data_IF_570008952101
#
_entry.id   IF_570008952101
#
_cell.length_a   1.000
_cell.length_b   1.000
_cell.length_c   1.000
_cell.angle_alpha   90.00
_cell.angle_beta   90.00
_cell.angle_gamma   90.00
#
_symmetry.space_group_name_H-M   'P 1'
#
loop_
_entity.id
_entity.type
_entity.pdbx_description
1 polymer ?
#
# COMPACT_ATOMS: atom_id res chain seq x y z
N UNK A 1 -6.87 17.98 2.35
CA UNK A 1 -6.71 16.35 1.94
C UNK A 1 -7.81 16.06 1.91
N UNK A 2 -8.67 15.83 2.66
CA UNK A 2 -9.82 15.28 2.44
C UNK A 2 -10.60 14.86 1.30
N UNK A 3 -10.05 16.05 0.65
CA UNK A 3 -11.28 17.00 -0.47
C UNK A 3 -10.46 15.88 -1.64
N UNK A 4 -9.09 15.79 -1.97
CA UNK A 4 -8.20 15.09 -2.55
C UNK A 4 -8.08 13.62 -2.77
N UNK A 5 -8.39 13.19 -1.53
CA UNK A 5 -8.69 11.54 -1.34
C UNK A 5 -9.75 11.14 -2.12
N UNK A 6 -11.04 11.80 -1.77
CA UNK A 6 -12.31 11.85 -2.23
C UNK A 6 -12.26 11.83 -3.84
N UNK A 7 -11.74 12.86 -4.16
CA UNK A 7 -11.66 13.03 -5.87
C UNK A 7 -10.82 11.90 -6.77
N UNK A 8 -9.64 10.68 -5.84
CA UNK A 8 -9.04 9.90 -6.15
C UNK A 8 -10.10 8.56 -6.21
N UNK A 9 -10.65 8.26 -5.13
CA UNK A 9 -11.67 7.62 -5.06
C UNK A 9 -12.88 7.63 -5.93
N UNK A 10 -13.17 8.78 -6.62
CA UNK A 10 -14.05 8.74 -8.00
C UNK A 10 -13.48 8.51 -9.06
N UNK A 11 -12.35 8.73 -9.20
CA UNK A 11 -11.38 8.34 -10.20
C UNK A 11 -11.32 6.76 -10.48
N UNK A 12 -11.03 6.19 -9.33
CA UNK A 12 -10.70 4.97 -9.43
C UNK A 12 -11.90 3.89 -9.69
N UNK A 13 -13.26 4.29 -9.16
CA UNK A 13 -14.92 3.88 -9.14
C UNK A 13 -15.07 3.74 -10.51
N UNK A 14 -14.51 4.95 -11.39
CA UNK A 14 -14.93 5.43 -13.02
C UNK A 14 -13.76 4.63 -13.84
N UNK A 15 -12.36 4.02 -13.45
CA UNK A 15 -11.76 3.82 -13.76
C UNK A 15 -11.18 2.48 -14.88
N UNK A 16 -11.20 2.00 -15.57
CA UNK A 16 -11.26 0.59 -16.62
C UNK A 16 -9.73 0.46 -16.16
N UNK A 17 -9.80 -0.87 -15.83
CA UNK A 17 -8.51 -1.85 -15.43
C UNK A 17 -7.62 -2.02 -16.57
N UNK A 18 -6.32 -2.24 -16.52
CA UNK A 18 -5.20 -2.65 -17.64
C UNK A 18 -4.88 -4.11 -17.18
N UNK A 19 -4.75 -4.95 -17.87
CA UNK A 19 -4.17 -6.29 -17.15
C UNK A 19 -2.85 -6.32 -17.17
N UNK A 20 -2.46 -6.19 -15.52
CA UNK A 20 -0.88 -6.27 -15.48
C UNK A 20 -0.28 -7.40 -15.20
N UNK A 21 -0.96 -9.00 -15.79
CA UNK A 21 -0.45 -9.87 -15.52
C UNK A 21 0.79 -10.66 -16.01
N UNK A 22 0.84 -9.89 -17.17
CA UNK A 22 2.46 -10.12 -17.72
C UNK A 22 3.26 -9.53 -17.01
N UNK A 23 3.34 -8.40 -16.12
CA UNK A 23 4.67 -8.15 -14.84
C UNK A 23 4.68 -9.27 -14.09
N UNK A 24 3.45 -10.08 -13.78
CA UNK A 24 3.99 -11.39 -12.85
C UNK A 24 3.86 -12.97 -13.37
N UNK A 25 4.95 -12.83 -12.81
CA UNK A 25 5.58 -14.50 -13.28
C UNK A 25 4.77 -15.51 -12.72
N UNK A 26 4.31 -16.23 -13.47
CA UNK A 26 3.76 -17.56 -13.32
C UNK A 26 3.82 -18.89 -11.71
N UNK A 27 5.08 -18.46 -11.45
CA UNK A 27 6.03 -19.12 -10.11
C UNK A 27 6.09 -18.19 -9.05
N UNK A 28 5.12 -18.70 -8.04
CA UNK A 28 5.24 -17.69 -6.64
C UNK A 28 6.42 -18.81 -5.74
N UNK A 29 8.28 -18.44 -6.56
CA UNK A 29 8.93 -19.06 -5.78
C UNK A 29 9.29 -17.98 -4.57
N UNK A 30 9.90 -18.43 -3.25
CA UNK A 30 10.37 -17.47 -2.19
C UNK A 30 11.43 -16.68 -2.28
N UNK A 31 12.28 -16.61 -3.37
CA UNK A 31 12.95 -15.76 -3.37
C UNK A 31 13.21 -14.75 -4.14
N UNK A 32 12.33 -14.64 -4.91
CA UNK A 32 12.24 -13.38 -5.87
C UNK A 32 11.01 -12.36 -6.25
N UNK A 33 11.11 -11.26 -5.97
CA UNK A 33 9.92 -10.48 -6.46
C UNK A 33 9.44 -10.70 -7.80
N UNK A 34 8.10 -11.29 -8.15
CA UNK A 34 7.39 -11.37 -9.25
C UNK A 34 6.96 -10.51 -9.73
N UNK A 35 6.90 -9.24 -9.75
CA UNK A 35 7.01 -8.03 -10.69
C UNK A 35 8.24 -8.00 -11.60
N UNK A 36 8.19 -8.77 -12.61
CA UNK A 36 9.11 -8.59 -13.59
C UNK A 36 9.43 -6.52 -14.42
N UNK A 37 10.05 -6.10 -13.94
CA UNK A 37 10.43 -4.55 -14.69
C UNK A 37 10.84 -4.64 -15.93
N UNK A 38 11.73 -5.51 -16.87
CA UNK A 38 11.99 -6.18 -17.91
C UNK A 38 10.52 -6.04 -19.10
N UNK A 39 9.49 -6.46 -18.55
CA UNK A 39 8.45 -6.72 -19.43
C UNK A 39 7.83 -5.57 -19.62
N UNK A 40 7.68 -4.58 -18.73
CA UNK A 40 6.96 -3.43 -18.27
C UNK A 40 6.60 -2.72 -20.23
N UNK A 41 7.37 -3.10 -20.90
CA UNK A 41 7.20 -2.53 -22.36
C UNK A 41 5.94 -3.21 -22.79
N UNK A 42 5.82 -4.34 -22.38
CA UNK A 42 4.72 -5.08 -23.18
C UNK A 42 3.32 -5.25 -22.24
N UNK A 43 3.05 -4.33 -21.57
CA UNK A 43 1.95 -3.71 -20.84
C UNK A 43 0.88 -2.84 -21.81
N UNK A 44 0.21 -3.14 -22.30
CA UNK A 44 -0.64 -1.86 -22.65
C UNK A 44 -1.51 -1.07 -21.43
N UNK A 45 -0.82 0.43 -21.11
CA UNK A 45 -1.48 1.16 -20.49
C UNK A 45 -2.53 2.03 -21.05
N UNK A 46 -3.42 1.66 -21.80
CA UNK A 46 -4.50 2.68 -22.40
C UNK A 46 -5.28 2.77 -21.29
N UNK A 47 -5.58 2.10 -20.77
CA UNK A 47 -6.96 2.71 -19.96
C UNK A 47 -6.01 3.73 -18.57
N UNK A 48 -4.78 3.22 -18.45
CA UNK A 48 -4.46 4.23 -17.20
C UNK A 48 -4.20 5.36 -17.97
N UNK A 49 -3.64 5.81 -19.07
CA UNK A 49 -3.77 6.99 -19.74
C UNK A 49 -5.13 8.00 -18.71
N UNK A 50 -6.22 7.69 -19.36
CA UNK A 50 -7.52 8.43 -18.79
C UNK A 50 -7.26 8.64 -17.21
N UNK A 51 -6.95 7.08 -16.08
CA UNK A 51 -6.66 7.42 -15.01
C UNK A 51 -5.49 8.66 -14.82
N UNK A 52 -4.76 8.29 -15.51
CA UNK A 52 -3.07 9.33 -15.57
C UNK A 52 -3.82 11.00 -15.48
N UNK A 53 -4.17 11.25 -16.87
CA UNK A 53 -4.61 12.65 -17.00
C UNK A 53 -5.97 12.99 -15.85
N UNK A 54 -7.12 12.12 -14.87
CA UNK A 54 -7.50 12.57 -13.83
C UNK A 54 -6.83 12.44 -12.79
N UNK A 55 -5.80 12.01 -12.36
CA UNK A 55 -5.05 12.15 -11.14
C UNK A 55 -4.39 13.51 -11.10
N UNK A 56 -3.81 13.75 -12.39
CA UNK A 56 -2.46 14.80 -12.71
C UNK A 56 -3.86 16.42 -12.76
N UNK A 57 -4.40 16.19 -13.32
CA UNK A 57 -5.90 17.71 -13.31
C UNK A 57 -6.15 17.61 -11.37
N UNK A 58 -6.05 16.98 -10.55
CA UNK A 58 -6.44 16.61 -9.67
C UNK A 58 -5.39 17.18 -8.43
N UNK A 59 -4.49 16.77 -8.94
CA UNK A 59 -3.01 17.58 -8.18
C UNK A 59 -2.99 18.78 -8.59
N UNK A 60 -3.26 19.56 -10.32
CA UNK A 60 -3.10 20.67 -10.37
C UNK A 60 -4.35 21.44 -9.54
N UNK A 61 -5.40 20.70 -9.70
CA UNK A 61 -6.56 21.84 -8.80
C UNK A 61 -5.68 21.91 -7.18
N UNK A 62 -5.22 20.84 -6.84
CA UNK A 62 -5.03 21.34 -5.22
C UNK A 62 -4.05 22.22 -4.75
N UNK A 63 -2.89 21.91 -5.88
CA UNK A 63 -1.96 22.81 -5.57
C UNK A 63 -1.95 24.75 -6.04
N UNK A 64 -2.49 25.67 -5.61
CA UNK A 64 -1.89 26.56 -5.76
C UNK A 64 -0.87 27.33 -5.89
N UNK A 65 -0.40 27.21 -7.19
CA UNK A 65 0.68 27.95 -7.91
C UNK A 65 1.79 26.70 -8.25
N UNK A 66 2.28 26.92 -9.49
CA UNK A 66 3.76 26.45 -10.05
C UNK A 66 4.18 24.77 -10.65
N UNK A 67 4.37 24.81 -11.42
CA UNK A 67 5.41 23.76 -12.16
C UNK A 67 4.82 22.29 -12.07
N UNK A 68 3.38 21.71 -12.15
CA UNK A 68 3.23 20.25 -13.11
C UNK A 68 2.54 20.50 -14.13
N UNK A 69 3.18 21.27 -15.32
CA UNK A 69 1.84 21.16 -16.29
C UNK A 69 1.85 19.51 -16.87
N UNK A 70 1.43 18.78 -16.09
CA UNK A 70 1.09 17.69 -16.55
C UNK A 70 -0.17 16.88 -16.98
N UNK A 71 -1.30 17.94 -16.92
CA UNK A 71 -3.21 17.69 -17.57
C UNK A 71 -2.55 17.67 -19.10
N UNK A 72 -1.91 18.66 -19.37
CA UNK A 72 -1.46 18.52 -20.95
C UNK A 72 -0.48 17.62 -21.71
N UNK A 73 -0.41 16.50 -21.09
CA UNK A 73 0.83 15.63 -21.06
C UNK A 73 -0.16 14.81 -22.44
N UNK A 74 0.62 14.34 -23.62
CA UNK A 74 0.79 13.42 -24.41
C UNK A 74 0.77 11.83 -24.18
N UNK A 75 -0.57 10.90 -25.11
CA UNK A 75 -0.15 9.87 -23.99
C UNK A 75 1.30 9.05 -24.02
N UNK A 76 1.83 9.40 -24.85
CA UNK A 76 2.86 9.23 -24.66
C UNK A 76 4.33 9.40 -23.84
N UNK A 77 3.95 10.46 -23.20
CA UNK A 77 4.61 11.25 -22.31
C UNK A 77 3.83 10.53 -20.77
N UNK A 78 2.88 10.42 -20.71
CA UNK A 78 2.41 9.62 -19.47
C UNK A 78 2.49 8.20 -19.49
N UNK A 79 2.79 7.67 -20.65
CA UNK A 79 3.20 6.12 -20.27
C UNK A 79 4.70 5.98 -20.45
N UNK A 80 5.63 6.84 -20.58
CA UNK A 80 6.82 6.75 -20.41
C UNK A 80 7.10 7.12 -18.88
N UNK A 81 6.24 8.38 -17.93
CA UNK A 81 6.43 8.35 -16.96
C UNK A 81 5.83 6.97 -16.41
N UNK A 82 5.05 6.48 -16.90
CA UNK A 82 4.19 5.13 -16.19
C UNK A 82 5.45 4.02 -15.93
N UNK A 83 5.95 3.57 -17.07
CA UNK A 83 7.18 2.87 -17.31
C UNK A 83 8.70 3.28 -16.99
N UNK A 84 8.96 4.37 -16.98
CA UNK A 84 9.76 4.88 -15.87
C UNK A 84 9.57 4.57 -14.62
N UNK A 85 8.77 5.09 -13.89
CA UNK A 85 8.04 4.80 -12.52
C UNK A 85 8.45 3.42 -12.25
N UNK A 86 7.77 2.17 -13.04
CA UNK A 86 7.68 1.33 -12.74
C UNK A 86 9.59 0.47 -12.27
N UNK A 87 10.15 1.04 -13.60
CA UNK A 87 11.63 0.98 -13.35
C UNK A 87 12.72 1.69 -11.96
N UNK A 88 11.68 2.44 -11.83
CA UNK A 88 12.95 3.77 -10.83
C UNK A 88 12.04 3.35 -9.56
N UNK A 89 13.12 3.06 -8.36
CA UNK A 89 12.13 3.15 -7.11
C UNK A 89 12.45 4.89 -6.60
N UNK A 90 11.81 5.33 -7.20
CA UNK A 90 11.41 6.96 -6.60
C UNK A 90 10.25 7.21 -6.18
N UNK A 91 10.44 7.23 -4.96
CA UNK A 91 9.47 7.44 -3.36
C UNK A 91 8.42 8.20 -4.34
N UNK A 92 8.60 9.30 -4.83
CA UNK A 92 7.22 10.46 -5.44
C UNK A 92 6.58 9.85 -6.54
N UNK A 93 7.49 9.50 -7.06
CA UNK A 93 7.04 9.15 -8.57
C UNK A 93 5.77 7.38 -8.09
N UNK A 94 6.30 6.34 -6.96
CA UNK A 94 5.41 5.51 -6.86
C UNK A 94 4.12 6.13 -6.13
N UNK A 95 4.33 7.21 -5.34
CA UNK A 95 3.06 7.23 -4.80
C UNK A 95 2.22 7.62 -5.72
N UNK A 96 2.47 8.44 -7.18
CA UNK A 96 1.47 9.21 -7.96
C UNK A 96 1.26 7.42 -9.05
N UNK A 97 2.21 6.77 -9.13
CA UNK A 97 1.98 5.85 -9.82
C UNK A 97 1.19 4.70 -9.77
N UNK A 98 0.97 4.63 -7.70
CA UNK A 98 0.12 3.99 -7.33
C UNK A 98 -1.31 4.47 -7.53
N UNK A 99 -1.63 5.37 -7.51
CA UNK A 99 -2.60 6.19 -7.68
C UNK A 99 -3.13 5.95 -8.89
N UNK A 100 -2.51 6.33 -9.92
CA UNK A 100 -2.70 5.96 -11.50
C UNK A 100 -3.01 4.60 -11.80
N UNK A 101 -2.04 3.32 -11.35
CA UNK A 101 -2.44 2.35 -11.87
C UNK A 101 -2.67 1.21 -10.28
N UNK A 102 -3.82 1.93 -9.11
CA UNK A 102 -4.48 1.08 -8.31
C UNK A 102 -5.39 0.32 -8.78
N UNK A 103 -6.19 0.77 -9.88
CA UNK A 103 -7.48 -0.23 -10.23
C UNK A 103 -7.04 -1.14 -10.90
N UNK A 104 -5.51 -0.97 -11.66
CA UNK A 104 -5.26 -1.89 -12.64
C UNK A 104 -4.57 -3.41 -11.61
N UNK A 105 -3.63 -2.64 -10.78
CA UNK A 105 -3.08 -3.89 -9.96
C UNK A 105 -4.40 -4.46 -8.95
N UNK A 106 -5.80 -4.14 -8.58
CA UNK A 106 -6.79 -4.48 -7.83
C UNK A 106 -7.18 -5.78 -8.91
N UNK A 107 -7.33 -5.26 -10.09
CA UNK A 107 -7.88 -6.22 -11.17
C UNK A 107 -7.02 -7.22 -11.52
N UNK A 108 -5.66 -7.28 -11.67
CA UNK A 108 -5.21 -8.02 -11.89
C UNK A 108 -4.23 -9.14 -10.60
N UNK A 109 -4.32 -8.80 -9.31
CA UNK A 109 -4.45 -8.86 -7.98
C UNK A 109 -5.43 -9.75 -7.75
N UNK A 110 -7.23 -10.00 -8.06
CA UNK A 110 -7.99 -10.09 -7.78
C UNK A 110 -8.07 -11.86 -8.57
N UNK A 111 -6.99 -11.86 -9.56
CA UNK A 111 -7.16 -13.13 -10.48
C UNK A 111 -5.79 -14.24 -10.12
N UNK A 112 -4.81 -13.80 -8.79
CA UNK A 112 -3.90 -14.10 -8.50
C UNK A 112 -4.58 -15.19 -7.70
N UNK A 113 -4.26 -16.57 -7.68
CA UNK A 113 -4.60 -16.86 -6.53
C UNK A 113 -3.28 -16.66 -5.35
N UNK A 114 -3.56 -16.84 -3.91
CA UNK A 114 -3.46 -16.23 -3.00
C UNK A 114 -1.75 -16.82 -2.47
N UNK A 115 -0.64 -16.35 -2.35
CA UNK A 115 0.31 -16.35 -2.16
C UNK A 115 0.67 -15.99 -0.64
N UNK A 116 1.58 -16.90 0.16
CA UNK A 116 1.99 -16.66 1.16
C UNK A 116 3.53 -16.02 1.32
N UNK A 117 3.76 -14.98 2.09
CA UNK A 117 5.21 -14.05 2.24
C UNK A 117 5.60 -14.34 2.98
N UNK A 118 6.98 -14.63 3.68
CA UNK A 118 7.75 -14.75 4.66
C UNK A 118 8.00 -12.78 4.84
N UNK A 119 8.29 -12.32 6.20
CA UNK A 119 8.50 -10.95 6.18
C UNK A 119 7.85 -9.89 5.92
N UNK A 120 8.92 -8.68 5.36
CA UNK A 120 7.77 -7.06 5.39
C UNK A 120 7.99 -6.76 4.37
N UNK A 121 8.28 -7.39 3.29
CA UNK A 121 8.37 -7.53 1.78
C UNK A 121 6.96 -7.77 1.56
N UNK A 122 6.43 -7.37 -0.13
CA UNK A 122 5.30 -8.08 -0.30
C UNK A 122 5.88 -9.13 -1.98
N UNK A 123 5.84 -10.10 -1.67
CA UNK A 123 5.97 -11.04 -2.51
C UNK A 123 5.36 -11.11 -4.06
N UNK A 124 4.64 -10.11 -4.34
CA UNK A 124 4.28 -9.68 -5.75
C UNK A 124 5.59 -8.63 -6.28
N UNK A 125 5.91 -7.67 -5.17
CA UNK A 125 6.47 -6.64 -6.28
C UNK A 125 7.67 -5.79 -5.36
N UNK A 126 7.73 -6.60 -4.11
CA UNK A 126 9.46 -6.46 -3.00
C UNK A 126 9.03 -5.63 -2.50
N UNK A 127 8.04 -4.22 -2.66
CA UNK A 127 8.09 -3.25 -1.75
C UNK A 127 7.47 -3.31 -0.29
N UNK A 128 7.53 -2.45 0.71
CA UNK A 128 7.31 -2.87 2.03
C UNK A 128 6.02 -2.77 2.50
N UNK A 129 5.14 -3.61 3.45
CA UNK A 129 4.07 -3.27 4.15
C UNK A 129 3.96 -2.09 4.88
N UNK A 130 2.76 -1.16 4.07
CA UNK A 130 2.40 0.11 4.82
C UNK A 130 1.35 -0.40 6.10
N UNK A 131 0.67 -1.68 5.99
CA UNK A 131 -0.37 -1.10 7.02
C UNK A 131 -0.29 -2.82 7.56
N UNK A 132 -1.15 -3.38 8.45
CA UNK A 132 -1.45 -4.64 8.48
C UNK A 132 -2.68 -4.78 8.80
N UNK A 133 -3.53 -5.89 9.44
CA UNK A 133 -4.86 -6.40 9.46
C UNK A 133 -4.63 -7.45 10.53
N UNK A 134 -5.45 -7.45 11.61
CA UNK A 134 -5.54 -8.64 13.01
C UNK A 134 -6.88 -8.98 12.87
N UNK A 135 -7.66 -10.22 12.45
CA UNK A 135 -8.70 -10.38 11.75
C UNK A 135 -8.58 -11.84 12.82
N UNK A 136 -9.82 -12.72 12.62
CA UNK A 136 -10.20 -14.21 13.45
C UNK A 136 -11.13 -14.25 11.86
N UNK A 137 -10.68 -15.26 10.85
CA UNK A 137 -10.98 -16.15 9.75
C UNK A 137 -12.53 -16.93 10.36
N UNK A 138 -14.38 -16.78 9.54
CA UNK A 138 -14.73 -16.94 9.99
C UNK A 138 -15.35 -18.74 10.60
N UNK A 139 -13.99 -19.43 10.46
CA UNK A 139 -14.16 -20.89 10.82
C UNK A 139 -13.04 -21.11 11.47
N UNK A 140 -12.12 -19.98 12.35
CA UNK A 140 -11.18 -20.44 12.87
C UNK A 140 -11.16 -19.50 14.24
N UNK A 141 -10.71 -20.00 15.37
CA UNK A 141 -10.70 -19.63 16.43
C UNK A 141 -9.34 -18.52 17.08
N UNK A 142 -8.38 -18.90 16.28
CA UNK A 142 -7.31 -18.09 15.89
C UNK A 142 -6.87 -16.92 15.25
N UNK A 143 -6.38 -15.68 15.83
CA UNK A 143 -6.31 -14.52 14.71
C UNK A 143 -5.24 -14.88 13.90
N UNK A 144 -5.61 -14.44 13.28
CA UNK A 144 -4.68 -14.28 11.63
C UNK A 144 -3.96 -12.49 11.46
N UNK A 145 -2.64 -12.43 10.85
CA UNK A 145 -2.45 -10.91 10.05
C UNK A 145 -2.03 -11.06 8.91
N UNK A 146 -2.20 -10.37 8.33
CA UNK A 146 -1.90 -10.22 7.05
C UNK A 146 -1.28 -8.78 6.91
N UNK A 147 -0.66 -8.42 5.93
CA UNK A 147 -0.02 -7.78 5.49
C UNK A 147 -0.31 -6.68 4.35
N UNK A 148 -0.12 -5.71 4.12
CA UNK A 148 -0.72 -4.42 3.34
C UNK A 148 0.47 -3.96 2.48
N UNK A 149 0.82 -4.17 1.08
CA UNK A 149 1.71 -3.44 0.33
C UNK A 149 1.55 -2.03 0.33
N UNK A 150 2.50 -1.36 0.15
CA UNK A 150 2.26 0.12 0.42
C UNK A 150 2.60 0.35 -1.24
N UNK A 151 2.94 -0.19 -2.34
CA UNK A 151 2.65 0.00 -3.66
C UNK A 151 1.26 -0.80 -4.65
N UNK A 152 1.83 -1.89 -4.85
CA UNK A 152 0.10 -2.94 -5.24
C UNK A 152 -0.70 -3.30 -4.57
N UNK A 153 -0.79 -2.90 -3.13
CA UNK A 153 -1.99 -3.21 -2.64
C UNK A 153 -2.24 -4.60 -2.23
N UNK A 154 -1.43 -5.98 -2.65
CA UNK A 154 -1.33 -6.94 -2.42
C UNK A 154 -1.00 -7.21 -0.94
N UNK A 155 -1.81 -8.14 -0.45
CA UNK A 155 -1.98 -8.63 1.26
C UNK A 155 -1.48 -9.73 1.39
N UNK A 156 -1.09 -10.66 2.36
CA UNK A 156 -0.21 -11.46 2.16
C UNK A 156 -0.65 -11.78 3.63
N UNK A 157 -0.04 -13.26 3.95
CA UNK A 157 -0.04 -13.68 5.44
C UNK A 157 1.33 -13.64 6.62
N UNK A 158 1.49 -12.92 7.43
CA UNK A 158 2.73 -13.27 8.45
C UNK A 158 2.32 -14.00 9.66
N UNK A 159 3.66 -14.17 10.23
CA UNK A 159 3.23 -14.72 11.96
C UNK A 159 2.36 -13.34 12.28
N UNK A 160 1.36 -13.56 13.21
CA UNK A 160 0.79 -12.79 14.28
C UNK A 160 1.52 -12.09 15.05
N UNK A 161 2.22 -12.46 15.64
CA UNK A 161 3.62 -12.07 16.61
C UNK A 161 5.19 -11.83 15.31
N UNK A 162 5.99 -10.45 16.10
CA UNK A 162 7.42 -10.57 14.89
C UNK A 162 7.15 -8.82 14.34
N UNK A 163 8.21 -8.47 14.44
CA UNK A 163 8.43 -7.35 13.76
C UNK A 163 8.55 -7.37 11.56
N UNK A 164 7.74 -7.20 11.04
CA UNK A 164 8.33 -7.56 9.81
C UNK A 164 9.80 -7.09 9.41
N UNK A 165 10.44 -5.75 9.80
CA UNK A 165 11.15 -4.94 9.51
C UNK A 165 12.44 -5.89 9.70
N UNK A 166 12.57 -6.09 11.44
CA UNK A 166 13.94 -6.20 11.57
C UNK A 166 13.81 -8.34 12.09
N UNK A 167 12.35 -8.57 11.73
CA UNK A 167 12.31 -10.33 12.18
C UNK A 167 12.39 -10.69 13.66
N UNK A 168 12.47 -9.22 14.77
CA UNK A 168 12.41 -9.66 16.12
C UNK A 168 10.94 -10.39 16.48
N UNK A 169 11.00 -11.15 17.19
CA UNK A 169 10.08 -11.93 18.18
C UNK A 169 9.72 -11.74 19.53
N UNK A 170 10.85 -11.05 19.85
CA UNK A 170 10.70 -10.87 21.34
C UNK A 170 9.05 -9.60 21.93
N UNK A 171 7.82 -10.24 22.71
CA UNK A 171 7.46 -9.83 22.54
C UNK A 171 7.59 -8.64 23.48
N UNK A 172 8.35 -8.14 24.29
CA UNK A 172 8.63 -7.47 25.91
C UNK A 172 9.72 -6.37 25.03
N UNK A 173 9.91 -6.24 23.69
CA UNK A 173 9.84 -5.75 22.78
C UNK A 173 9.29 -4.95 21.71
N UNK A 174 7.74 -5.05 21.86
CA UNK A 174 7.09 -4.35 20.83
C UNK A 174 5.96 -3.31 22.22
N UNK A 175 5.49 -2.18 21.62
CA UNK A 175 4.56 -1.19 22.21
C UNK A 175 4.04 -0.86 20.95
N UNK A 176 2.34 0.11 21.75
CA UNK A 176 1.66 0.54 20.86
C UNK A 176 1.60 1.77 20.80
N UNK A 177 0.92 2.27 20.05
CA UNK A 177 0.36 3.97 20.10
C UNK A 177 -1.02 3.85 19.51
N UNK A 178 -2.10 4.26 20.40
CA UNK A 178 -3.09 4.25 19.64
C UNK A 178 -4.08 5.74 20.51
N UNK A 179 -5.03 6.08 19.50
CA UNK A 179 -5.67 7.44 19.51
C UNK A 179 -6.97 7.82 20.29
N UNK A 180 -7.32 8.93 20.58
CA UNK A 180 -8.61 8.89 21.66
C UNK A 180 -9.91 9.14 21.16
N UNK A 181 -10.15 8.63 20.05
CA UNK A 181 -11.16 8.54 19.43
C UNK A 181 -11.63 7.13 19.26
N UNK A 182 -12.84 6.70 19.23
CA UNK A 182 -13.41 5.68 19.10
C UNK A 182 -12.92 4.41 17.82
N UNK A 183 -12.88 5.32 17.04
CA UNK A 183 -12.04 4.68 15.80
C UNK A 183 -10.69 4.14 16.25
N UNK A 184 -9.94 5.23 16.37
CA UNK A 184 -8.85 4.82 17.07
C UNK A 184 -8.06 3.58 17.73
N UNK A 185 -9.54 3.32 18.58
CA UNK A 185 -8.69 2.15 19.71
C UNK A 185 -9.15 0.86 18.82
N UNK A 186 -9.23 0.48 17.30
CA UNK A 186 -9.37 -0.39 16.73
C UNK A 186 -7.76 -0.36 15.45
N UNK A 187 -7.25 0.54 15.52
CA UNK A 187 -6.03 0.91 14.66
C UNK A 187 -5.10 1.32 15.39
N UNK A 188 -3.91 0.69 15.71
CA UNK A 188 -2.83 0.58 16.70
C UNK A 188 -1.59 1.13 15.57
N UNK A 189 -0.36 2.27 15.69
CA UNK A 189 0.84 1.91 15.87
C UNK A 189 1.74 0.92 16.27
N UNK A 190 1.96 -0.13 15.95
CA UNK A 190 3.11 -1.39 16.30
C UNK A 190 4.02 -1.25 16.28
N UNK A 191 4.86 -0.72 17.27
CA UNK A 191 6.20 -0.42 17.55
C UNK A 191 7.45 -1.40 17.96
N UNK A 192 8.60 -1.43 17.15
CA UNK A 192 9.72 -1.86 17.65
C UNK A 192 11.01 -1.47 17.79
N UNK A 193 11.10 -2.11 19.25
CA UNK A 193 12.03 -1.12 20.03
C UNK A 193 13.73 -1.69 19.44
N UNK A 194 13.45 -2.64 18.76
CA UNK A 194 14.75 -3.65 18.22
C UNK A 194 15.21 -2.59 17.29
N UNK A 195 14.84 -2.18 16.38
CA UNK A 195 14.68 -1.60 15.17
C UNK A 195 14.19 -0.30 14.71
N UNK A 196 12.94 0.33 15.94
CA UNK A 196 12.66 1.79 15.79
C UNK A 196 11.59 2.08 14.86
N UNK A 197 11.18 0.86 13.97
CA UNK A 197 9.91 0.66 13.14
C UNK A 197 8.78 0.54 14.05
N UNK A 198 7.70 1.22 13.16
CA UNK A 198 6.56 0.94 13.49
C UNK A 198 5.30 0.25 12.46
N UNK A 199 4.24 -0.21 12.71
CA UNK A 199 3.38 -0.55 11.17
C UNK A 199 2.11 -0.27 11.91
N UNK A 200 1.36 0.35 11.36
CA UNK A 200 -0.37 0.96 11.48
C UNK A 200 -1.09 -0.74 11.41
N UNK A 201 -1.96 -1.06 12.61
CA UNK A 201 -2.58 -2.53 12.42
C UNK A 201 -3.82 -1.95 12.92
N UNK A 202 -4.70 -2.41 12.01
CA UNK A 202 -6.13 -2.47 11.82
C UNK A 202 -6.74 -4.07 12.78
N UNK A 203 -7.48 -3.68 14.17
CA UNK A 203 -7.90 -5.04 14.88
C UNK A 203 -9.14 -5.08 14.08
N UNK A 204 -9.45 -6.06 13.39
CA UNK A 204 -11.40 -6.25 13.14
C UNK A 204 -12.17 -6.34 14.07
N UNK A 205 -12.08 -7.29 15.19
CA UNK A 205 -12.42 -7.81 15.99
C UNK A 205 -12.92 -6.54 16.77
N UNK A 206 -12.42 -5.20 16.58
CA UNK A 206 -12.99 -4.27 17.58
C UNK A 206 -13.88 -3.45 16.70
N UNK A 207 -13.98 -3.85 15.60
CA UNK A 207 -15.06 -2.68 14.65
C UNK A 207 -16.45 -2.95 14.85
N UNK A 208 -16.77 -2.18 14.96
CA UNK A 208 -18.51 -2.08 15.02
C UNK A 208 -18.97 -2.18 13.31
N UNK A 209 -18.41 -1.76 12.37
CA UNK A 209 -18.97 -1.94 11.25
C UNK A 209 -19.16 -3.68 10.66
N UNK A 210 -18.30 -4.24 11.32
CA UNK A 210 -18.17 -5.72 10.51
C UNK A 210 -17.57 -6.03 9.47
N UNK A 211 -16.56 -5.51 9.07
CA UNK A 211 -16.04 -5.58 7.66
C UNK A 211 -15.17 -6.57 7.69
N UNK A 212 -15.12 -7.57 6.31
CA UNK A 212 -14.09 -8.53 6.13
C UNK A 212 -12.36 -7.53 5.93
N UNK A 213 -11.86 -8.14 5.99
CA UNK A 213 -9.91 -7.72 5.49
C UNK A 213 -10.00 -7.25 4.31
N UNK A 214 -11.25 -8.03 3.54
CA UNK A 214 -11.39 -7.72 2.01
C UNK A 214 -12.10 -6.73 1.55
N UNK A 215 -13.02 -6.05 2.56
CA UNK A 215 -13.48 -4.85 2.01
C UNK A 215 -13.12 -3.61 2.72
N UNK A 216 -11.72 -3.62 3.54
CA UNK A 216 -10.82 -2.55 4.26
C UNK A 216 -9.81 -1.91 2.69
N UNK A 217 -10.18 -0.51 2.51
CA UNK A 217 -9.08 0.15 1.85
C UNK A 217 -8.37 0.77 2.61
N UNK A 218 -6.90 -0.09 2.80
CA UNK A 218 -5.95 0.40 3.18
C UNK A 218 -5.25 1.67 2.81
N UNK A 219 -5.74 2.40 2.09
CA UNK A 219 -4.94 3.71 1.93
C UNK A 219 -5.76 4.74 2.39
N UNK A 220 -6.96 4.25 2.62
CA UNK A 220 -7.93 5.50 3.29
C UNK A 220 -7.83 5.34 4.93
N UNK A 221 -7.74 3.61 5.58
CA UNK A 221 -7.10 3.85 6.93
C UNK A 221 -5.94 4.05 7.10
N UNK A 222 -4.72 4.01 6.47
CA UNK A 222 -3.72 5.04 6.56
C UNK A 222 -3.90 6.10 6.82
N UNK A 223 -4.30 6.33 5.99
CA UNK A 223 -4.70 8.20 5.88
C UNK A 223 -5.23 8.84 7.26
N UNK A 224 -6.65 8.22 7.25
CA UNK A 224 -7.26 8.42 8.08
C UNK A 224 -7.11 8.30 9.89
N UNK A 225 -5.20 7.82 9.94
CA UNK A 225 -4.87 7.45 11.15
C UNK A 225 -3.71 8.36 11.20
N UNK A 226 -3.62 9.35 10.28
CA UNK A 226 -2.19 10.30 10.06
C UNK A 226 -1.57 10.64 11.12
N UNK A 227 -2.58 11.13 12.39
CA UNK A 227 -2.25 11.18 14.01
C UNK A 227 -1.62 10.02 14.43
N UNK A 228 -1.65 8.80 14.48
CA UNK A 228 -0.55 8.03 14.93
C UNK A 228 0.96 7.84 14.10
N UNK A 229 0.96 7.99 12.85
CA UNK A 229 2.32 8.49 12.09
C UNK A 229 3.22 9.58 12.82
N UNK A 230 2.26 10.90 13.50
CA UNK A 230 2.79 11.75 14.61
C UNK A 230 3.51 11.59 15.26
N UNK A 231 2.40 10.65 16.11
CA UNK A 231 2.76 10.11 17.52
C UNK A 231 3.53 9.55 17.40
N UNK A 232 3.80 8.43 17.03
CA UNK A 232 5.15 7.20 16.36
C UNK A 232 6.32 8.39 16.13
N UNK A 233 6.50 8.70 15.27
CA UNK A 233 7.59 9.61 15.11
C UNK A 233 8.09 10.76 15.94
N UNK A 234 7.30 11.65 16.53
CA UNK A 234 7.69 12.08 17.73
C UNK A 234 8.52 11.43 18.70
N UNK A 235 8.27 10.29 18.94
CA UNK A 235 8.97 9.10 20.28
C UNK A 235 10.37 8.78 19.65
N UNK A 236 10.66 8.88 18.01
CA UNK A 236 12.03 8.60 17.42
C UNK A 236 11.86 7.30 16.83
N UNK A 237 10.24 7.00 16.34
CA UNK A 237 10.16 5.20 15.40
C UNK A 237 9.70 6.34 14.16
N UNK A 238 10.32 5.64 12.92
CA UNK A 238 10.10 5.20 11.53
C UNK A 238 8.83 4.41 11.17
N UNK A 239 8.46 4.86 10.10
CA UNK A 239 7.31 3.80 9.27
C UNK A 239 8.09 3.03 8.84
N UNK A 240 7.55 1.66 8.65
CA UNK A 240 8.49 0.34 7.97
C UNK A 240 8.46 0.61 6.56
N UNK A 241 7.73 1.82 5.76
CA UNK A 241 8.11 1.95 4.52
C UNK A 241 9.31 2.97 4.34
N UNK A 242 9.35 3.58 5.26
CA UNK A 242 10.69 4.63 5.05
C UNK A 242 11.99 4.04 5.56
N UNK A 243 11.66 3.38 6.97
CA UNK A 243 13.18 2.93 7.12
C UNK A 243 13.73 1.89 6.24
N UNK A 244 13.07 1.52 5.17
CA UNK A 244 13.64 0.75 3.79
C UNK A 244 14.51 1.56 2.64
N UNK A 245 14.11 2.63 2.82
CA UNK A 245 14.27 3.63 1.81
C UNK A 245 15.70 4.16 2.58
N UNK A 246 15.89 4.49 3.68
CA UNK A 246 17.34 5.02 4.00
C UNK A 246 18.50 4.56 4.20
N UNK A 247 18.09 2.94 3.38
CA UNK A 247 19.50 2.06 3.50
C UNK A 247 19.66 1.60 2.55
#
# INVERSE_FOLDING_TARGET
MVSFYKGLIDIWSESSPDDLSILFSDRLTYSSPLLDTGRVNDVDFTNSIDAAKKVFKLFEKERKGDDIECAGASSEAVIEFIREGLHKNDRFRNAVLKWILKPSFEYTISKLRGGTGWGGQCPLCASPANMAIVYTPENETAEQRLLSCCFCGYRWRCPLTGCPSCGNEKPERFGFFVGDSARDQCVRAVSCEECKTYLKTVFIGCRSDKKRPADLDMDIEDVATLHLDMMANQRGYTNCVESRVLK
#
